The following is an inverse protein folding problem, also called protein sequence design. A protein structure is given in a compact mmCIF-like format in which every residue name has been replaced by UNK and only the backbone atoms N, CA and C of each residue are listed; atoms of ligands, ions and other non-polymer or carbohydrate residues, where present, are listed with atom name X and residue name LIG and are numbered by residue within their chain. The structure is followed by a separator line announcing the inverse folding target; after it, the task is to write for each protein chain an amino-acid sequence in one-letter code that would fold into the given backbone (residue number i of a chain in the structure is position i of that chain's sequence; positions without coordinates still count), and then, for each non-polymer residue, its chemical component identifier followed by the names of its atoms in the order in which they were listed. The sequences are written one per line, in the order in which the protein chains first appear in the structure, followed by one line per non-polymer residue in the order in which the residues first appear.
data_IF_179384058150
#
_entry.id   IF_179384058150
#
_cell.length_a   1.000
_cell.length_b   1.000
_cell.length_c   1.000
_cell.angle_alpha   90.00
_cell.angle_beta   90.00
_cell.angle_gamma   90.00
#
_symmetry.space_group_name_H-M   'P 1'
#
loop_
_entity.id
_entity.type
_entity.pdbx_description
1 polymer ?
#
# COMPACT_ATOMS: atom_id res chain seq x y z
N UNK A 1 -26.89 54.64 -58.03
CA UNK A 1 -26.89 55.52 -56.42
C UNK A 1 -27.78 54.81 -55.77
N UNK A 2 -28.00 54.77 -54.91
CA UNK A 2 -27.98 53.90 -53.00
C UNK A 2 -27.17 52.45 -52.82
N UNK A 3 -26.13 52.52 -51.84
CA UNK A 3 -26.02 52.06 -50.62
C UNK A 3 -26.66 51.18 -50.43
N UNK A 4 -26.55 49.59 -49.61
CA UNK A 4 -25.60 49.86 -48.49
C UNK A 4 -25.00 48.09 -48.33
N UNK A 5 -24.12 48.05 -47.66
CA UNK A 5 -23.15 46.72 -46.97
C UNK A 5 -24.06 46.19 -45.92
N UNK A 6 -24.23 45.09 -45.97
CA UNK A 6 -24.14 43.83 -44.57
C UNK A 6 -23.39 42.57 -45.01
N UNK A 7 -22.32 42.45 -43.78
CA UNK A 7 -21.59 41.12 -43.58
C UNK A 7 -22.48 40.35 -42.69
N UNK A 8 -22.39 39.19 -43.09
CA UNK A 8 -22.39 37.82 -42.14
C UNK A 8 -22.04 36.63 -42.41
N UNK A 9 -20.51 36.10 -42.15
CA UNK A 9 -20.27 34.69 -42.01
C UNK A 9 -20.80 33.73 -41.33
N UNK A 10 -21.31 33.02 -42.29
CA UNK A 10 -21.33 31.77 -40.90
C UNK A 10 -20.66 30.76 -40.96
N UNK A 11 -19.38 30.70 -40.30
CA UNK A 11 -18.33 29.36 -40.86
C UNK A 11 -18.76 28.29 -39.67
N UNK A 12 -19.32 27.04 -40.14
CA UNK A 12 -19.61 26.25 -39.26
C UNK A 12 -18.05 25.83 -38.39
N UNK A 13 -18.16 25.79 -36.94
CA UNK A 13 -17.32 25.08 -36.21
C UNK A 13 -17.32 23.63 -35.82
N UNK A 14 -15.85 23.42 -36.45
CA UNK A 14 -15.65 22.19 -36.13
C UNK A 14 -15.20 22.08 -34.94
N UNK A 15 -15.53 21.32 -33.87
CA UNK A 15 -14.74 20.91 -32.50
C UNK A 15 -13.73 20.37 -32.35
N UNK A 16 -12.75 20.52 -32.42
CA UNK A 16 -11.72 20.15 -32.21
C UNK A 16 -12.03 20.06 -30.80
N UNK A 17 -12.10 18.78 -30.26
CA UNK A 17 -12.04 18.49 -28.94
C UNK A 17 -10.23 18.27 -28.12
N UNK A 18 -10.18 19.13 -27.44
CA UNK A 18 -8.93 19.38 -26.97
C UNK A 18 -8.97 18.01 -26.05
N UNK A 19 -8.59 16.84 -26.39
CA UNK A 19 -8.18 15.74 -25.36
C UNK A 19 -7.07 16.47 -24.74
N UNK A 20 -7.04 17.47 -23.27
CA UNK A 20 -5.45 17.11 -22.63
C UNK A 20 -5.16 15.95 -22.36
N UNK A 21 -4.11 15.75 -22.82
CA UNK A 21 -3.27 14.86 -22.95
C UNK A 21 -2.20 15.35 -21.08
N UNK A 22 -2.54 15.42 -20.30
CA UNK A 22 -1.60 15.70 -18.93
C UNK A 22 -0.29 15.02 -18.97
N UNK A 23 0.46 15.45 -19.88
CA UNK A 23 1.96 15.26 -19.28
C UNK A 23 2.00 15.21 -17.86
N UNK A 24 2.37 13.73 -17.68
CA UNK A 24 3.10 13.74 -16.08
C UNK A 24 4.25 14.31 -15.75
N UNK A 25 4.25 16.09 -14.93
CA UNK A 25 5.94 16.28 -14.88
C UNK A 25 6.78 15.07 -14.35
N UNK A 26 7.90 14.77 -15.00
CA UNK A 26 8.87 13.84 -13.84
C UNK A 26 9.18 14.40 -12.51
N UNK A 27 8.93 16.04 -12.39
CA UNK A 27 9.23 16.41 -11.11
C UNK A 27 8.71 16.35 -9.85
N UNK A 28 7.28 15.41 -10.69
CA UNK A 28 6.55 15.02 -9.68
C UNK A 28 6.36 13.47 -8.45
N UNK A 29 7.62 13.34 -9.21
CA UNK A 29 8.39 12.01 -8.97
C UNK A 29 9.52 12.22 -7.83
N UNK A 30 10.19 12.92 -8.03
CA UNK A 30 11.36 13.89 -6.94
C UNK A 30 10.69 14.43 -5.66
N UNK A 31 9.78 14.52 -5.65
CA UNK A 31 9.08 14.76 -3.93
C UNK A 31 8.26 13.68 -3.44
N UNK A 32 9.21 12.54 -3.96
CA UNK A 32 9.14 10.98 -2.99
C UNK A 32 10.27 11.04 -1.72
N UNK A 33 11.16 11.85 -1.89
CA UNK A 33 12.16 11.96 -0.80
C UNK A 33 12.44 13.19 0.01
N UNK A 34 12.52 13.29 1.26
CA UNK A 34 13.01 14.05 2.07
C UNK A 34 14.20 15.04 1.98
N UNK A 35 14.39 16.31 1.47
CA UNK A 35 15.70 16.55 1.40
C UNK A 35 16.80 16.68 2.82
N UNK A 36 15.83 16.10 3.95
CA UNK A 36 16.84 16.50 5.01
C UNK A 36 16.95 14.97 5.08
N UNK A 37 17.22 13.88 5.27
CA UNK A 37 16.90 12.33 5.82
C UNK A 37 17.75 11.84 4.39
N UNK A 38 17.17 12.37 3.46
CA UNK A 38 17.12 11.52 1.80
C UNK A 38 16.50 10.11 1.60
N UNK A 39 15.27 9.74 2.55
CA UNK A 39 14.71 8.78 3.15
C UNK A 39 13.04 9.03 1.84
N UNK A 40 12.75 7.98 1.65
CA UNK A 40 11.35 7.97 1.29
C UNK A 40 10.45 8.91 2.45
N UNK A 41 9.72 9.81 1.48
CA UNK A 41 8.76 10.34 2.33
C UNK A 41 7.20 9.19 2.33
N UNK A 42 7.02 9.02 3.80
CA UNK A 42 5.85 8.34 4.06
C UNK A 42 4.61 8.97 4.00
N UNK A 43 3.51 8.72 2.48
CA UNK A 43 2.60 9.37 2.55
C UNK A 43 1.35 8.01 2.03
N UNK A 44 1.25 7.65 4.01
CA UNK A 44 0.23 6.84 4.03
C UNK A 44 -1.32 7.68 4.89
N UNK A 45 -2.34 7.33 4.00
CA UNK A 45 -3.41 7.86 4.37
C UNK A 45 -3.96 7.60 6.08
N UNK A 46 -4.07 8.88 6.58
CA UNK A 46 -4.70 8.52 8.00
C UNK A 46 -5.56 7.94 8.53
N UNK A 47 -6.91 8.16 7.82
CA UNK A 47 -8.15 7.33 7.92
C UNK A 47 -7.84 5.95 7.32
N UNK A 48 -6.79 5.31 6.64
CA UNK A 48 -6.91 4.09 6.07
C UNK A 48 -5.75 3.49 7.40
N UNK A 49 -5.33 4.19 7.35
CA UNK A 49 -3.91 3.62 9.52
C UNK A 49 -5.05 3.17 10.23
N UNK A 50 -6.09 3.89 10.39
CA UNK A 50 -7.10 3.67 11.39
C UNK A 50 -8.17 2.68 11.21
N UNK A 51 -8.14 2.43 10.12
CA UNK A 51 -9.24 1.61 9.85
C UNK A 51 -8.43 -0.14 9.10
N UNK A 52 -7.29 0.47 9.03
CA UNK A 52 -6.53 -0.80 9.25
C UNK A 52 -6.39 -1.26 10.68
N UNK A 53 -5.65 -0.62 11.85
CA UNK A 53 -5.95 -0.59 12.72
C UNK A 53 -6.92 -1.37 13.71
N UNK A 54 -8.17 -0.88 13.47
CA UNK A 54 -9.62 -1.71 13.66
C UNK A 54 -9.50 -3.07 12.96
N UNK A 55 -9.84 -3.40 11.82
CA UNK A 55 -9.29 -4.37 11.32
C UNK A 55 -8.15 -5.61 12.06
N UNK A 56 -7.02 -4.81 12.39
CA UNK A 56 -6.06 -5.64 13.27
C UNK A 56 -6.10 -5.90 14.09
N UNK A 57 -6.85 -5.26 15.40
CA UNK A 57 -7.07 -5.65 16.79
C UNK A 57 -7.99 -6.87 16.84
N UNK A 58 -9.20 -6.62 15.95
CA UNK A 58 -10.21 -7.73 15.66
C UNK A 58 -9.63 -9.09 14.98
N UNK A 59 -8.63 -9.27 14.09
CA UNK A 59 -8.47 -10.35 13.14
C UNK A 59 -7.11 -10.96 14.01
N UNK A 60 -6.02 -10.41 13.84
CA UNK A 60 -4.48 -10.28 14.19
C UNK A 60 -3.34 -9.97 15.20
N UNK A 61 -4.28 -9.36 15.78
CA UNK A 61 -3.50 -9.04 17.35
C UNK A 61 -3.01 -10.15 18.19
N UNK A 62 -4.03 -11.39 18.40
CA UNK A 62 -4.47 -12.37 18.69
C UNK A 62 -2.96 -13.50 18.85
N UNK A 63 -2.72 -13.29 17.62
CA UNK A 63 -1.05 -14.26 17.19
C UNK A 63 0.05 -13.09 16.83
N UNK A 64 0.06 -11.67 16.77
CA UNK A 64 0.97 -11.27 15.99
C UNK A 64 1.34 -10.12 17.22
N UNK A 65 0.46 -10.01 18.23
CA UNK A 65 1.10 -8.93 19.09
C UNK A 65 0.89 -7.66 19.06
N UNK A 66 0.31 -6.52 19.75
CA UNK A 66 -0.37 -4.98 19.92
C UNK A 66 0.21 -4.48 18.65
N UNK A 67 1.17 -4.92 18.63
CA UNK A 67 1.96 -3.64 18.06
C UNK A 67 2.88 -4.76 16.57
N UNK A 68 2.44 -5.81 16.27
CA UNK A 68 2.56 -6.62 15.46
C UNK A 68 4.31 -7.34 15.41
N UNK A 69 4.45 -7.26 16.65
CA UNK A 69 6.07 -7.64 17.29
C UNK A 69 6.34 -9.15 17.16
N UNK A 70 5.21 -9.94 17.33
CA UNK A 70 5.10 -11.60 17.58
C UNK A 70 5.79 -11.87 18.59
N UNK A 71 6.32 -13.18 18.80
CA UNK A 71 7.15 -13.87 19.75
C UNK A 71 8.64 -13.59 19.30
N UNK A 72 10.09 -13.84 19.97
CA UNK A 72 11.16 -13.45 19.66
C UNK A 72 11.61 -14.63 19.41
N UNK A 73 11.18 -15.68 19.49
CA UNK A 73 12.08 -17.22 18.47
C UNK A 73 11.13 -17.28 17.37
N UNK A 74 10.92 -16.55 16.52
CA UNK A 74 10.16 -17.03 15.27
C UNK A 74 10.69 -17.81 14.53
N UNK A 75 11.51 -17.11 14.52
CA UNK A 75 12.78 -18.53 13.43
C UNK A 75 12.59 -19.69 14.09
N UNK A 76 12.13 -19.89 14.84
CA UNK A 76 12.01 -21.59 15.52
C UNK A 76 11.19 -22.04 14.92
N UNK A 77 11.01 -23.44 14.61
CA UNK A 77 9.83 -24.29 14.22
C UNK A 77 9.68 -24.84 15.92
N UNK A 78 8.23 -24.73 16.22
CA UNK A 78 7.45 -25.38 17.36
C UNK A 78 7.71 -27.14 17.40
N UNK A 79 6.85 -27.26 18.16
CA UNK A 79 7.23 -28.96 18.32
C UNK A 79 6.14 -29.42 17.47
N UNK A 80 5.30 -29.14 16.64
CA UNK A 80 4.36 -29.39 15.72
C UNK A 80 5.04 -29.02 14.27
N UNK A 81 6.73 -28.61 14.15
CA UNK A 81 7.02 -28.48 12.97
C UNK A 81 6.85 -27.42 12.23
N UNK A 82 5.75 -26.53 12.99
CA UNK A 82 5.47 -25.34 12.31
C UNK A 82 6.12 -23.88 12.70
N UNK A 83 6.04 -23.01 11.90
CA UNK A 83 7.63 -21.48 12.36
C UNK A 83 5.91 -20.92 13.51
N UNK A 84 6.00 -20.38 14.27
CA UNK A 84 5.04 -19.49 14.87
C UNK A 84 5.35 -17.95 14.03
N UNK A 85 3.91 -17.48 14.38
CA UNK A 85 3.48 -15.59 14.09
C UNK A 85 4.89 -14.96 13.20
N UNK A 86 5.25 -14.66 12.36
CA UNK A 86 6.29 -13.69 12.33
C UNK A 86 6.05 -12.35 12.28
N UNK A 87 7.13 -11.33 13.22
CA UNK A 87 6.97 -10.15 13.52
C UNK A 87 6.46 -9.40 11.91
N UNK A 88 5.61 -8.35 12.50
CA UNK A 88 4.91 -7.48 10.66
C UNK A 88 5.61 -5.47 11.30
N UNK A 89 6.13 -5.76 12.24
CA UNK A 89 7.13 -4.08 12.28
C UNK A 89 8.50 -4.13 12.14
N UNK A 90 9.18 -3.40 12.64
CA UNK A 90 10.48 -2.73 11.95
C UNK A 90 11.30 -3.95 12.17
N UNK A 91 11.35 -4.90 13.07
CA UNK A 91 12.02 -6.09 13.66
C UNK A 91 12.35 -7.32 12.88
N UNK A 92 11.13 -7.29 11.99
CA UNK A 92 11.19 -8.21 10.81
C UNK A 92 9.77 -8.39 10.52
N UNK A 93 9.63 -9.93 10.03
CA UNK A 93 9.76 -10.13 8.54
C UNK A 93 9.37 -9.88 7.41
N UNK A 94 7.86 -8.99 7.74
CA UNK A 94 6.83 -8.64 6.85
C UNK A 94 7.40 -7.69 5.24
N UNK A 95 8.26 -7.02 5.67
CA UNK A 95 9.38 -5.50 5.07
C UNK A 95 9.78 -6.26 3.76
N UNK A 96 10.31 -7.38 4.09
CA UNK A 96 10.99 -8.13 3.02
C UNK A 96 9.81 -9.15 1.88
N UNK A 97 8.86 -8.37 1.83
CA UNK A 97 7.77 -8.80 0.93
C UNK A 97 7.30 -7.63 -0.05
N UNK A 98 6.90 -7.82 -1.19
CA UNK A 98 5.79 -6.40 -1.65
C UNK A 98 4.85 -6.65 -1.03
N UNK A 99 3.74 -5.58 -1.37
CA UNK A 99 2.47 -5.62 -0.82
C UNK A 99 1.59 -6.66 -1.60
N UNK A 100 1.67 -7.14 -2.49
CA UNK A 100 0.93 -8.07 -3.30
C UNK A 100 1.12 -9.71 -2.40
N UNK A 101 2.44 -9.82 -2.09
CA UNK A 101 3.06 -11.22 -1.64
C UNK A 101 2.26 -10.86 0.12
N UNK A 102 2.07 -9.42 0.77
CA UNK A 102 1.35 -9.77 2.03
C UNK A 102 0.30 -9.92 2.05
N UNK A 103 -0.78 -8.85 0.92
CA UNK A 103 -2.20 -9.12 0.32
C UNK A 103 -2.17 -10.92 0.13
N UNK A 104 -1.68 -11.82 -0.79
CA UNK A 104 -1.61 -12.96 -1.01
C UNK A 104 -1.82 -13.75 0.22
N UNK A 105 -0.98 -13.29 1.25
CA UNK A 105 -0.49 -14.50 2.90
C UNK A 105 -1.83 -14.05 3.35
N UNK A 106 -2.33 -12.71 2.98
CA UNK A 106 -3.36 -12.37 4.24
C UNK A 106 -4.57 -13.08 3.73
N UNK A 107 -4.74 -13.05 2.30
CA UNK A 107 -6.02 -14.01 1.41
C UNK A 107 -6.09 -15.48 1.58
N UNK A 108 -4.88 -15.75 1.48
CA UNK A 108 -4.84 -17.18 1.47
C UNK A 108 -4.47 -17.77 2.54
N UNK A 109 -4.07 -17.81 3.39
CA UNK A 109 -3.59 -17.45 4.65
C UNK A 109 -1.79 -18.67 4.65
N UNK A 110 -0.71 -18.84 5.81
CA UNK A 110 -0.16 -19.80 5.03
C UNK A 110 -0.33 -21.55 5.11
N UNK A 111 0.78 -22.04 4.12
CA UNK A 111 0.88 -23.69 3.44
C UNK A 111 0.29 -24.24 5.04
N UNK A 112 -0.21 -25.34 5.17
CA UNK A 112 -0.44 -25.77 6.70
C UNK A 112 0.67 -26.49 6.84
N UNK A 113 2.05 -27.10 6.38
CA UNK A 113 2.94 -27.54 6.53
C UNK A 113 3.88 -26.88 7.10
N UNK A 114 3.82 -25.17 6.91
CA UNK A 114 4.74 -24.06 7.08
C UNK A 114 4.20 -23.83 8.54
N UNK A 115 3.24 -23.66 8.33
CA UNK A 115 2.54 -22.54 9.54
C UNK A 115 1.12 -22.28 9.87
N UNK A 116 0.49 -21.49 10.84
CA UNK A 116 -0.72 -21.82 11.20
C UNK A 116 -1.83 -20.47 10.77
N UNK A 117 -0.75 -19.68 10.04
CA UNK A 117 -2.04 -18.22 9.77
C UNK A 117 -3.27 -18.82 9.03
N UNK A 118 -4.20 -18.25 9.42
CA UNK A 118 -5.56 -18.91 8.80
C UNK A 118 -6.04 -18.05 7.18
N UNK A 119 -6.69 -19.15 6.20
CA UNK A 119 -6.72 -18.04 5.26
C UNK A 119 -7.86 -16.69 5.42
N UNK A 120 -8.23 -15.31 5.07
CA UNK A 120 -9.09 -14.31 5.53
C UNK A 120 -10.11 -14.27 4.35
N UNK A 121 -9.62 -14.57 2.79
CA UNK A 121 -10.62 -14.72 1.91
C UNK A 121 -11.97 -15.01 1.99
N UNK A 122 -12.52 -14.19 1.63
CA UNK A 122 -14.33 -14.49 1.84
C UNK A 122 -14.84 -14.08 3.73
N UNK A 123 -13.51 -13.77 4.13
CA UNK A 123 -14.14 -13.12 6.00
C UNK A 123 -13.52 -11.83 5.81
N UNK A 124 -12.66 -11.39 5.27
CA UNK A 124 -11.72 -9.60 4.98
C UNK A 124 -12.49 -9.36 3.25
N UNK A 125 -12.79 -8.29 3.42
CA UNK A 125 -13.26 -7.71 2.15
C UNK A 125 -11.58 -6.97 1.43
N UNK A 126 -11.66 -7.21 0.36
CA UNK A 126 -10.07 -6.75 -0.25
C UNK A 126 -9.51 -5.11 0.57
N UNK A 127 -10.70 -4.54 0.58
CA UNK A 127 -10.47 -3.11 1.15
C UNK A 127 -9.66 -3.12 2.54
N UNK A 128 -10.21 -4.09 3.39
CA UNK A 128 -9.95 -4.25 4.45
C UNK A 128 -8.74 -4.80 4.75
N UNK A 129 -8.11 -5.57 3.80
CA UNK A 129 -6.87 -6.31 3.41
C UNK A 129 -5.96 -4.92 3.11
N UNK A 130 -6.16 -4.39 1.98
CA UNK A 130 -5.21 -3.19 2.29
C UNK A 130 -5.51 -2.07 3.18
N UNK A 131 -6.47 -1.85 3.73
CA UNK A 131 -6.33 -1.44 4.75
C UNK A 131 -5.21 -1.59 5.53
N UNK A 132 -5.55 -2.74 6.09
CA UNK A 132 -4.58 -3.72 7.82
C UNK A 132 -3.30 -3.37 6.71
N UNK A 133 -2.49 -3.71 5.81
CA UNK A 133 -1.45 -3.60 5.01
C UNK A 133 -0.96 -2.69 5.34
N UNK A 134 -1.25 -1.21 5.27
CA UNK A 134 -1.07 0.08 5.33
C UNK A 134 -0.57 0.42 6.81
N UNK A 135 -2.01 -0.52 7.63
CA UNK A 135 -1.67 -0.04 9.55
C UNK A 135 -0.26 -0.69 9.32
N UNK A 136 0.22 -1.63 9.25
CA UNK A 136 1.14 -2.52 9.61
C UNK A 136 2.32 -2.14 8.59
N UNK A 137 2.28 -1.41 7.52
CA UNK A 137 3.50 -0.58 6.72
C UNK A 137 3.69 1.20 7.62
N UNK A 138 2.72 1.36 8.57
CA UNK A 138 2.91 2.31 9.78
C UNK A 138 4.14 2.26 10.93
N UNK A 139 3.62 0.89 11.08
CA UNK A 139 4.19 0.52 12.35
C UNK A 139 6.16 0.57 11.96
N UNK A 140 6.60 0.50 10.63
CA UNK A 140 7.45 0.68 10.19
C UNK A 140 8.74 1.95 10.76
N UNK A 141 10.16 1.65 10.91
CA UNK A 141 10.61 2.83 11.07
C UNK A 141 10.37 3.58 9.54
N UNK A 142 11.03 5.22 9.57
CA UNK A 142 11.37 5.60 8.10
C UNK A 142 12.43 4.64 7.33
N UNK A 143 13.19 4.45 8.15
CA UNK A 143 14.50 2.84 7.37
C UNK A 143 13.76 1.96 6.54
N UNK A 144 13.40 1.23 7.75
CA UNK A 144 12.74 0.40 6.85
C UNK A 144 11.87 0.61 5.83
N UNK A 145 10.96 1.90 6.20
CA UNK A 145 10.00 2.16 5.28
C UNK A 145 10.81 1.84 3.79
N UNK A 146 12.03 2.84 3.79
CA UNK A 146 12.57 3.63 2.41
C UNK A 146 13.01 2.31 1.48
N UNK A 147 13.80 1.49 3.14
CA UNK A 147 14.43 0.14 2.22
C UNK A 147 13.62 -0.75 1.54
N UNK A 148 12.39 -0.96 2.18
CA UNK A 148 11.32 -1.87 1.60
C UNK A 148 10.41 -1.13 0.19
N UNK A 149 10.29 0.18 0.12
CA UNK A 149 9.67 0.74 -1.08
C UNK A 149 10.46 0.70 -2.63
N UNK A 150 12.14 0.77 -1.72
CA UNK A 150 13.01 1.16 -3.43
C UNK A 150 13.05 -0.36 -3.54
N UNK A 151 13.22 -1.87 -2.98
CA UNK A 151 13.06 -2.83 -3.25
C UNK A 151 11.96 -3.25 -3.56
N UNK A 152 10.40 -2.77 -3.41
CA UNK A 152 9.65 -3.70 -4.04
C UNK A 152 8.44 -2.59 -4.56
N UNK A 153 8.01 -1.68 -4.11
CA UNK A 153 7.45 -0.94 -4.98
C UNK A 153 7.70 0.24 -5.93
N UNK A 154 9.31 0.69 -5.67
CA UNK A 154 9.50 2.07 -6.75
C UNK A 154 9.99 1.06 -7.81
N UNK A 155 9.69 -0.09 -8.48
CA UNK A 155 10.48 -0.87 -9.69
C UNK A 155 9.30 -1.00 -10.63
#
# INVERSE_FOLDING_TARGET
MKMQHFLIYAAAMVLIGCGNFYSIDPALEQHQIDPKTGLVIRNLDAAQIMRGEAVYTTHCVGCHGPNGEATPDWRKPNSDGKYPPPPLDSSAHAWHHSTDVLKKTILKGTPPEIGSMPAWEGILTEQQVDDVIVWIKSLWSNEIYDIWYKNFENK
#
